data_IF_976411289418
#
_entry.id   IF_976411289418
#
_cell.length_a   1.000
_cell.length_b   1.000
_cell.length_c   1.000
_cell.angle_alpha   90.00
_cell.angle_beta   90.00
_cell.angle_gamma   90.00
#
_symmetry.space_group_name_H-M   'P 1'
#
loop_
_entity.id
_entity.type
_entity.pdbx_description
1 polymer ?
#
# COMPACT_ATOMS: atom_id res chain seq x y z
N UNK A 1 8.01 -6.74 18.36
CA UNK A 1 8.39 -7.94 19.15
C UNK A 1 8.87 -9.44 18.19
N UNK A 2 9.28 -10.48 18.29
CA UNK A 2 9.36 -11.58 17.61
C UNK A 2 9.32 -12.57 18.49
N UNK A 3 7.40 -13.00 19.00
CA UNK A 3 6.98 -13.60 19.22
C UNK A 3 7.19 -15.60 19.10
N UNK A 4 7.25 -16.21 19.87
CA UNK A 4 7.80 -17.61 19.47
C UNK A 4 6.42 -18.47 19.86
N UNK A 5 5.72 -19.35 19.39
CA UNK A 5 5.10 -20.72 20.32
C UNK A 5 5.58 -21.84 21.05
N UNK A 6 4.68 -21.77 22.19
CA UNK A 6 5.55 -22.64 23.18
C UNK A 6 5.78 -24.35 22.70
N UNK A 7 5.07 -24.39 22.04
CA UNK A 7 5.30 -25.93 21.34
C UNK A 7 6.91 -25.77 20.43
N UNK A 8 7.14 -24.76 19.83
CA UNK A 8 8.36 -24.76 19.07
C UNK A 8 9.64 -24.68 20.16
N UNK A 9 9.22 -23.45 21.22
CA UNK A 9 10.40 -23.43 22.03
C UNK A 9 10.93 -25.14 22.75
N UNK A 10 10.26 -25.12 22.82
CA UNK A 10 9.90 -26.94 23.71
C UNK A 10 11.35 -27.94 22.75
N UNK A 11 10.79 -27.82 21.40
CA UNK A 11 11.59 -28.54 20.34
C UNK A 11 12.78 -28.61 20.27
N UNK A 12 13.42 -26.73 20.12
CA UNK A 12 14.61 -26.22 20.19
C UNK A 12 14.91 -26.78 19.31
N UNK A 13 14.64 -26.00 18.14
CA UNK A 13 15.29 -26.37 16.51
C UNK A 13 15.98 -24.90 16.05
N UNK A 14 16.78 -25.49 15.20
CA UNK A 14 17.34 -23.84 14.78
C UNK A 14 16.75 -23.88 13.62
N UNK A 15 16.96 -22.87 13.37
CA UNK A 15 15.35 -21.75 12.43
C UNK A 15 17.23 -21.96 11.29
N UNK A 16 15.95 -22.48 10.08
CA UNK A 16 16.94 -22.31 9.11
C UNK A 16 16.46 -21.48 7.59
N UNK A 17 15.32 -20.12 8.13
CA UNK A 17 14.00 -19.70 7.13
C UNK A 17 12.77 -19.77 7.72
N UNK A 18 12.16 -18.90 6.81
CA UNK A 18 10.46 -18.64 7.14
C UNK A 18 9.72 -18.55 5.44
N UNK A 19 10.49 -18.07 4.65
CA UNK A 19 9.63 -17.85 3.63
C UNK A 19 9.78 -19.22 2.52
N UNK A 20 8.80 -19.94 1.89
CA UNK A 20 8.90 -21.07 0.79
C UNK A 20 9.26 -20.50 -0.32
N UNK A 21 9.25 -19.80 -0.52
CA UNK A 21 10.13 -19.12 -1.81
C UNK A 21 11.93 -19.07 -1.78
N UNK A 22 12.05 -19.11 -0.60
CA UNK A 22 13.51 -19.00 -0.46
C UNK A 22 14.34 -20.06 0.01
N UNK A 23 15.61 -20.34 -0.72
CA UNK A 23 16.38 -21.64 -0.16
C UNK A 23 16.67 -21.38 1.63
N UNK A 24 17.11 -22.73 1.91
CA UNK A 24 17.46 -22.81 3.32
C UNK A 24 19.18 -21.40 3.24
N UNK A 25 18.37 -21.03 4.82
CA UNK A 25 19.17 -20.14 5.21
C UNK A 25 21.08 -20.74 5.74
N UNK A 26 22.54 -20.51 4.97
CA UNK A 26 23.61 -21.09 6.04
C UNK A 26 23.71 -21.05 7.20
N UNK A 27 24.05 -22.37 8.10
CA UNK A 27 24.41 -22.60 9.50
C UNK A 27 25.10 -21.12 10.37
N UNK A 28 25.91 -20.66 9.70
CA UNK A 28 26.72 -19.63 10.25
C UNK A 28 25.42 -18.25 10.45
N UNK A 29 24.15 -18.20 9.92
CA UNK A 29 23.44 -17.52 10.04
C UNK A 29 21.96 -17.99 10.87
N UNK A 30 22.37 -19.55 11.05
CA UNK A 30 20.99 -20.17 11.80
C UNK A 30 20.39 -19.18 13.13
N UNK A 31 19.93 -19.08 13.83
CA UNK A 31 19.37 -19.19 15.37
C UNK A 31 18.97 -19.89 15.59
N UNK A 32 19.07 -20.60 16.93
CA UNK A 32 17.44 -21.38 17.87
C UNK A 32 16.58 -20.57 18.02
N UNK A 33 15.72 -21.26 17.70
CA UNK A 33 14.14 -20.83 17.61
C UNK A 33 13.39 -20.16 18.79
N UNK A 34 14.56 -20.59 19.95
CA UNK A 34 13.81 -19.77 21.53
C UNK A 34 14.49 -18.08 21.13
N UNK A 35 15.19 -17.45 20.27
CA UNK A 35 15.55 -16.57 19.97
C UNK A 35 14.55 -15.76 19.34
N UNK A 36 13.51 -16.31 18.57
CA UNK A 36 12.73 -15.57 17.72
C UNK A 36 12.27 -16.22 16.44
N UNK A 37 11.24 -15.78 15.77
CA UNK A 37 10.78 -16.05 14.76
C UNK A 37 11.97 -15.46 13.10
N UNK A 38 12.47 -15.86 12.64
CA UNK A 38 13.06 -15.99 11.36
C UNK A 38 11.31 -15.15 10.61
N UNK A 39 12.39 -14.01 9.37
CA UNK A 39 11.63 -13.65 8.64
C UNK A 39 10.65 -14.37 8.07
N UNK A 40 9.39 -14.10 7.90
CA UNK A 40 8.46 -14.87 7.50
C UNK A 40 8.15 -14.21 5.96
N UNK A 41 7.23 -15.10 4.86
CA UNK A 41 6.91 -14.39 3.71
C UNK A 41 7.42 -13.58 3.22
N UNK A 42 8.19 -12.52 2.41
CA UNK A 42 8.55 -11.12 1.85
C UNK A 42 8.37 -11.97 0.46
N UNK A 43 7.76 -9.98 -0.27
CA UNK A 43 8.19 -10.33 -1.41
C UNK A 43 9.57 -8.97 -1.94
N UNK A 44 9.67 -8.28 -0.82
CA UNK A 44 10.64 -7.02 -1.03
C UNK A 44 11.99 -7.14 0.02
N UNK A 45 12.11 -8.38 0.44
CA UNK A 45 13.33 -9.14 1.55
C UNK A 45 14.19 -9.90 0.90
N UNK A 46 15.50 -9.45 0.47
CA UNK A 46 16.09 -10.49 0.24
C UNK A 46 16.21 -12.43 0.94
N UNK A 47 16.36 -13.38 0.70
CA UNK A 47 15.97 -14.43 1.14
C UNK A 47 17.23 -14.89 2.28
N UNK A 48 18.07 -13.82 2.56
CA UNK A 48 19.50 -14.26 3.56
C UNK A 48 18.88 -12.95 4.49
N UNK A 49 17.21 -12.01 5.04
CA UNK A 49 17.32 -11.13 5.79
C UNK A 49 16.48 -11.90 7.43
N UNK A 50 17.40 -11.92 7.96
CA UNK A 50 17.02 -12.92 9.55
C UNK A 50 16.22 -11.46 10.42
N UNK A 51 16.19 -10.80 10.34
CA UNK A 51 15.63 -9.36 10.73
C UNK A 51 14.19 -8.70 10.54
N UNK A 52 12.92 -9.58 11.05
CA UNK A 52 11.75 -8.56 11.23
C UNK A 52 11.23 -8.29 12.51
N UNK A 53 12.07 -6.86 12.92
CA UNK A 53 11.21 -5.87 14.03
C UNK A 53 10.06 -5.44 13.19
N UNK A 54 9.00 -5.98 14.32
CA UNK A 54 8.13 -5.66 14.07
C UNK A 54 7.56 -3.83 14.57
N UNK A 55 7.39 -2.88 13.80
CA UNK A 55 6.39 -2.09 14.16
C UNK A 55 5.01 -2.19 15.01
N UNK A 56 5.36 -1.68 15.90
CA UNK A 56 4.54 -1.80 16.83
C UNK A 56 3.18 -0.47 16.83
N UNK A 57 1.88 -0.25 16.54
CA UNK A 57 1.29 1.03 16.92
C UNK A 57 0.74 0.94 18.37
N UNK A 58 0.35 1.78 19.36
CA UNK A 58 -0.40 1.59 20.45
C UNK A 58 -1.78 0.88 20.11
N UNK A 59 -2.20 1.93 19.08
CA UNK A 59 -3.65 1.30 18.31
C UNK A 59 -4.30 -0.15 18.22
N UNK A 60 -2.66 -0.45 17.58
CA UNK A 60 -2.86 -2.13 17.29
C UNK A 60 -2.39 -3.13 18.65
N UNK A 61 -1.74 -2.92 19.57
CA UNK A 61 -1.82 -3.41 20.79
C UNK A 61 -2.86 -3.33 21.66
N UNK A 62 -3.60 -2.10 22.11
CA UNK A 62 -5.09 -1.95 22.54
C UNK A 62 -5.95 -2.93 21.76
N UNK A 63 -5.96 -2.71 20.42
CA UNK A 63 -6.94 -3.41 19.48
C UNK A 63 -6.86 -5.48 19.94
N UNK A 64 -5.12 -6.20 20.02
CA UNK A 64 -4.93 -6.97 20.32
C UNK A 64 -4.96 -7.37 21.70
N UNK A 65 -5.20 -6.81 22.74
CA UNK A 65 -5.57 -6.88 24.04
C UNK A 65 -7.27 -7.22 24.77
N UNK A 66 -8.08 -6.49 23.39
CA UNK A 66 -9.56 -7.02 23.61
C UNK A 66 -9.75 -8.17 22.96
N UNK A 67 -9.19 -8.15 21.91
CA UNK A 67 -9.15 -9.51 20.80
C UNK A 67 -8.97 -10.93 21.58
N UNK A 68 -7.92 -10.50 22.20
CA UNK A 68 -7.32 -11.48 22.71
C UNK A 68 -7.73 -12.11 24.60
N UNK A 69 -9.32 -11.26 24.36
CA UNK A 69 -9.51 -11.29 25.52
C UNK A 69 -8.66 -11.18 27.23
N UNK A 70 -7.89 -10.02 27.18
CA UNK A 70 -6.38 -9.89 28.31
C UNK A 70 -6.66 -8.62 28.80
N UNK A 71 -7.98 -8.11 28.73
CA UNK A 71 -8.94 -6.98 29.52
C UNK A 71 -8.52 -7.17 30.99
N UNK A 72 -8.89 -8.22 31.43
CA UNK A 72 -8.60 -8.25 32.88
C UNK A 72 -7.63 -9.85 33.42
N UNK A 73 -6.79 -9.73 32.13
CA UNK A 73 -5.51 -10.38 32.53
C UNK A 73 -4.89 -10.46 33.76
N UNK A 74 -4.48 -11.73 34.37
CA UNK A 74 -3.41 -11.50 35.77
C UNK A 74 -2.07 -11.68 35.64
N UNK A 75 -1.62 -10.89 36.33
CA UNK A 75 0.09 -10.85 36.65
C UNK A 75 0.87 -12.22 35.57
N UNK A 76 0.00 -13.66 36.46
CA UNK A 76 0.79 -14.61 35.28
C UNK A 76 0.39 -14.56 34.06
N UNK A 77 -0.71 -14.05 33.68
CA UNK A 77 -1.57 -14.57 32.29
C UNK A 77 -0.62 -13.55 31.58
N UNK A 78 0.10 -11.85 31.98
CA UNK A 78 0.91 -11.17 30.91
C UNK A 78 1.54 -11.95 31.22
N UNK A 79 2.44 -12.61 32.60
CA UNK A 79 3.96 -13.21 32.14
C UNK A 79 4.07 -14.36 31.61
N UNK A 80 2.84 -15.07 31.19
CA UNK A 80 3.04 -16.42 30.27
C UNK A 80 2.72 -15.96 28.82
N UNK A 81 2.20 -14.95 28.69
CA UNK A 81 2.34 -13.98 27.44
C UNK A 81 3.44 -13.71 26.92
N UNK A 82 4.18 -13.20 28.20
CA UNK A 82 5.58 -12.23 27.69
C UNK A 82 6.44 -13.30 27.80
N UNK A 83 6.53 -14.52 27.84
CA UNK A 83 7.16 -15.69 28.22
C UNK A 83 7.79 -15.99 26.39
N UNK A 84 6.49 -15.69 25.47
CA UNK A 84 6.89 -16.06 24.14
C UNK A 84 7.49 -15.12 23.35
N UNK A 85 8.34 -14.35 24.30
CA UNK A 85 8.47 -13.02 23.33
C UNK A 85 10.16 -13.39 24.23
N UNK A 86 11.14 -14.27 24.66
CA UNK A 86 12.34 -13.95 25.60
C UNK A 86 13.26 -13.31 24.91
N UNK A 87 13.65 -12.53 24.30
CA UNK A 87 14.61 -11.76 23.63
C UNK A 87 14.17 -10.53 24.56
N UNK A 88 13.01 -10.22 24.40
CA UNK A 88 12.42 -8.88 25.32
C UNK A 88 11.16 -9.01 26.25
N UNK A 89 11.60 -9.87 26.89
CA UNK A 89 10.82 -10.16 28.07
C UNK A 89 10.55 -9.00 29.09
N UNK A 90 11.27 -7.82 29.54
CA UNK A 90 11.39 -7.25 29.98
C UNK A 90 10.39 -5.65 29.55
N UNK A 91 10.50 -5.66 28.32
CA UNK A 91 9.62 -4.72 27.53
C UNK A 91 8.30 -4.91 27.17
N UNK A 92 8.29 -6.02 26.91
CA UNK A 92 7.03 -6.83 27.01
C UNK A 92 6.24 -6.75 28.33
N UNK A 93 6.55 -7.09 29.24
CA UNK A 93 6.20 -6.74 30.98
C UNK A 93 5.34 -5.85 30.87
N UNK A 94 6.15 -4.22 30.75
CA UNK A 94 6.40 -3.38 30.96
C UNK A 94 5.07 -2.90 29.80
N UNK A 95 5.08 -3.35 28.68
CA UNK A 95 3.80 -2.74 27.96
C UNK A 95 2.47 -3.34 27.75
N UNK A 96 2.57 -4.58 28.22
CA UNK A 96 1.42 -5.12 28.26
C UNK A 96 0.88 -4.56 30.09
N UNK A 97 1.31 -4.81 31.15
CA UNK A 97 0.82 -4.15 31.91
C UNK A 97 0.39 -2.89 32.28
N UNK A 98 0.75 -1.69 31.48
CA UNK A 98 0.24 -0.83 30.86
C UNK A 98 -1.04 -0.89 29.73
N UNK A 99 -1.22 -1.46 29.15
CA UNK A 99 -2.02 -1.96 27.85
C UNK A 99 -3.50 -2.26 28.47
N UNK A 100 -2.87 -3.32 29.31
CA UNK A 100 -3.92 -3.83 30.02
C UNK A 100 -4.97 -2.76 31.08
N UNK A 101 -4.17 -2.08 31.73
CA UNK A 101 -4.48 -1.31 32.51
C UNK A 101 -5.19 -0.04 32.49
N UNK A 102 -4.54 0.55 30.62
CA UNK A 102 -5.68 1.18 29.95
C UNK A 102 -6.46 0.68 29.73
N UNK A 103 -7.10 -0.45 28.78
CA UNK A 103 -8.03 -1.58 28.50
C UNK A 103 -9.15 -1.51 29.94
N UNK A 104 -8.75 -1.83 30.62
CA UNK A 104 -9.56 -1.83 31.87
C UNK A 104 -9.79 -0.50 32.64
N UNK A 105 -9.34 0.51 32.91
CA UNK A 105 -9.64 1.87 33.01
C UNK A 105 -10.28 2.17 31.86
N UNK A 106 -10.15 2.48 30.75
CA UNK A 106 -10.71 3.19 29.91
C UNK A 106 -11.71 3.00 29.16
N UNK A 107 -11.56 1.23 28.26
CA UNK A 107 -12.68 0.55 27.45
C UNK A 107 -13.69 -0.29 28.22
N UNK A 108 -13.88 -0.49 30.07
CA UNK A 108 -14.63 -1.43 30.54
C UNK A 108 -15.77 -2.06 29.62
N UNK A 109 -16.43 -0.93 29.11
CA UNK A 109 -18.21 -1.20 27.99
C UNK A 109 -17.60 -1.82 26.65
N UNK A 110 -16.75 -1.80 26.30
CA UNK A 110 -16.31 -2.05 24.71
C UNK A 110 -16.36 -3.46 24.77
N UNK A 111 -15.56 -4.45 25.41
CA UNK A 111 -15.51 -5.73 25.99
C UNK A 111 -16.66 -6.66 25.87
N UNK A 112 -17.69 -6.21 26.50
CA UNK A 112 -18.79 -6.67 26.94
C UNK A 112 -19.66 -6.77 25.79
N UNK A 113 -19.80 -5.70 25.15
CA UNK A 113 -20.37 -4.87 23.79
C UNK A 113 -19.66 -6.22 22.11
N UNK A 114 -18.85 -5.98 22.50
CA UNK A 114 -17.47 -6.98 21.38
C UNK A 114 -17.34 -8.15 21.31
N UNK A 115 -17.92 -8.47 22.50
CA UNK A 115 -17.94 -10.55 22.93
C UNK A 115 -17.66 -11.27 21.62
N UNK A 116 -19.52 -11.47 21.13
CA UNK A 116 -19.90 -11.82 20.17
C UNK A 116 -19.21 -11.92 18.85
N UNK A 117 -19.07 -10.68 18.19
CA UNK A 117 -18.55 -10.19 17.16
C UNK A 117 -16.21 -10.80 17.27
N UNK A 118 -16.02 -11.12 18.46
CA UNK A 118 -14.78 -11.87 18.66
C UNK A 118 -14.99 -12.96 18.59
N UNK A 119 -16.23 -13.90 19.26
CA UNK A 119 -16.30 -15.01 18.77
C UNK A 119 -16.77 -15.36 17.46
N UNK A 120 -17.32 -14.54 16.60
CA UNK A 120 -17.39 -14.67 15.39
C UNK A 120 -15.93 -14.65 14.86
N UNK A 121 -15.58 -13.83 14.80
CA UNK A 121 -14.15 -13.14 13.87
C UNK A 121 -12.76 -14.60 14.27
N UNK A 122 -12.70 -14.64 15.67
CA UNK A 122 -11.95 -15.98 15.85
C UNK A 122 -12.33 -17.16 15.25
N UNK A 123 -13.67 -17.47 15.04
CA UNK A 123 -13.88 -18.51 14.27
C UNK A 123 -13.89 -18.34 12.83
N UNK A 124 -13.83 -17.35 12.06
CA UNK A 124 -13.90 -17.28 10.56
C UNK A 124 -12.32 -16.83 10.81
N UNK A 125 -11.25 -16.64 11.08
CA UNK A 125 -9.97 -16.63 11.26
C UNK A 125 -9.46 -18.12 11.06
N UNK A 126 -10.02 -19.03 12.18
CA UNK A 126 -9.53 -20.00 12.49
C UNK A 126 -10.29 -20.86 11.04
N UNK A 127 -11.05 -20.67 10.51
CA UNK A 127 -11.78 -21.41 9.05
C UNK A 127 -10.76 -21.51 7.90
N UNK A 128 -9.98 -20.14 8.11
CA UNK A 128 -9.28 -20.08 6.72
C UNK A 128 -7.64 -20.86 7.43
N UNK A 129 -7.29 -21.33 8.18
CA UNK A 129 -6.08 -22.07 8.39
C UNK A 129 -4.91 -21.25 8.01
N UNK A 130 -4.98 -20.24 8.90
CA UNK A 130 -3.52 -19.11 8.87
C UNK A 130 -2.65 -19.99 9.29
N UNK A 131 -1.58 -19.94 9.08
CA UNK A 131 -0.05 -20.66 9.60
C UNK A 131 1.05 -19.84 9.23
N UNK A 132 1.81 -20.17 10.72
CA UNK A 132 2.63 -19.47 11.31
C UNK A 132 4.15 -20.95 10.35
N UNK A 133 4.94 -20.34 9.86
CA UNK A 133 5.84 -21.43 9.36
C UNK A 133 7.18 -21.09 9.28
N UNK A 134 7.81 -22.13 10.02
CA UNK A 134 9.54 -21.84 9.96
C UNK A 134 10.28 -23.19 9.37
N UNK A 135 11.49 -23.15 8.49
CA UNK A 135 12.25 -24.39 8.48
C UNK A 135 13.25 -24.48 9.54
N UNK A 136 13.33 -25.60 9.78
CA UNK A 136 14.52 -25.89 10.89
C UNK A 136 14.92 -27.10 10.68
N UNK A 137 15.82 -27.24 11.78
CA UNK A 137 16.84 -28.65 11.61
C UNK A 137 16.83 -29.09 13.55
N UNK A 138 16.68 -30.00 14.04
CA UNK A 138 17.37 -30.57 15.18
C UNK A 138 18.53 -30.39 15.24
N UNK A 139 19.38 -30.89 14.43
CA UNK A 139 20.96 -30.31 14.22
C UNK A 139 21.39 -30.36 13.12
N UNK A 140 22.57 -30.03 13.18
CA UNK A 140 23.18 -29.58 11.79
C UNK A 140 23.34 -30.54 10.97
N UNK A 141 23.57 -31.87 11.11
CA UNK A 141 22.86 -32.88 10.80
C UNK A 141 21.93 -33.78 10.30
N UNK A 142 20.73 -33.15 10.66
CA UNK A 142 19.45 -33.75 10.81
C UNK A 142 18.97 -33.38 9.38
N UNK A 143 17.84 -33.64 8.81
CA UNK A 143 17.40 -33.61 7.00
C UNK A 143 16.79 -31.82 7.64
N UNK A 144 16.08 -31.13 7.13
CA UNK A 144 15.51 -29.53 6.82
C UNK A 144 14.11 -30.11 7.17
N UNK A 145 13.62 -29.80 8.07
CA UNK A 145 11.99 -29.70 8.33
C UNK A 145 11.11 -28.98 8.36
N UNK A 146 9.96 -28.98 8.15
CA UNK A 146 8.56 -27.76 7.95
C UNK A 146 8.07 -27.52 9.29
N UNK A 147 8.40 -26.81 10.15
CA UNK A 147 7.18 -26.28 11.21
C UNK A 147 6.32 -25.47 11.00
N UNK A 148 5.03 -25.84 11.09
CA UNK A 148 3.65 -25.41 10.71
C UNK A 148 2.80 -25.17 12.11
N UNK A 149 2.49 -24.25 12.49
CA UNK A 149 1.41 -24.01 13.60
C UNK A 149 0.12 -22.92 12.87
N UNK A 150 -1.38 -23.34 13.32
CA UNK A 150 -1.89 -22.54 13.41
C UNK A 150 -1.94 -21.27 14.13
N UNK A 151 -2.48 -19.86 13.63
CA UNK A 151 -2.33 -18.69 13.94
C UNK A 151 -2.72 -18.52 15.11
N UNK A 152 -3.82 -18.77 15.53
CA UNK A 152 -5.04 -18.79 16.51
C UNK A 152 -5.53 -20.09 16.77
N UNK A 153 -4.34 -21.29 17.18
CA UNK A 153 -3.97 -22.61 17.99
C UNK A 153 -4.70 -22.44 19.54
N UNK A 154 -5.77 -23.23 19.84
CA UNK A 154 -6.73 -23.10 21.28
C UNK A 154 -5.36 -23.53 22.27
N UNK A 155 -4.36 -24.47 21.95
CA UNK A 155 -3.32 -24.72 22.73
C UNK A 155 -2.28 -23.43 23.05
N UNK A 156 -2.30 -23.15 22.27
CA UNK A 156 -1.01 -22.18 22.24
C UNK A 156 -1.86 -20.46 22.82
N UNK A 157 -2.18 -20.51 24.07
CA UNK A 157 -2.99 -19.57 24.92
C UNK A 157 -2.15 -18.15 25.22
N UNK A 158 -0.50 -18.71 25.37
CA UNK A 158 0.61 -17.52 25.61
C UNK A 158 0.66 -16.78 24.55
N UNK A 159 0.36 -17.30 23.38
CA UNK A 159 0.63 -16.57 22.21
C UNK A 159 -0.99 -15.72 21.61
N UNK A 160 -1.76 -16.39 22.03
CA UNK A 160 -2.96 -15.36 21.44
C UNK A 160 -3.00 -14.16 21.48
N UNK A 161 -2.46 -12.98 22.35
CA UNK A 161 -1.95 -11.90 22.13
C UNK A 161 -1.24 -11.58 20.69
N UNK A 162 0.06 -12.07 20.44
CA UNK A 162 0.82 -11.75 19.18
C UNK A 162 -0.25 -12.26 18.16
N UNK A 163 -0.35 -13.50 17.95
CA UNK A 163 -1.27 -13.83 16.68
C UNK A 163 -2.58 -12.48 16.55
N UNK A 164 -3.69 -12.27 17.56
CA UNK A 164 -3.89 -11.71 17.24
C UNK A 164 -3.26 -9.54 16.87
N UNK A 165 -2.10 -9.76 17.35
CA UNK A 165 -1.61 -8.43 16.59
C UNK A 165 -1.12 -8.57 15.33
N UNK A 166 -0.88 -9.98 14.76
CA UNK A 166 -0.49 -9.71 13.38
C UNK A 166 -1.68 -10.04 12.60
N UNK A 167 -3.23 -10.62 13.45
CA UNK A 167 -4.51 -10.37 12.51
C UNK A 167 -4.98 -8.81 12.22
N UNK A 168 -4.80 -8.03 13.39
CA UNK A 168 -4.75 -6.80 13.41
C UNK A 168 -4.35 -6.03 12.39
N UNK A 169 -3.36 -6.55 12.22
CA UNK A 169 -1.90 -5.85 11.31
C UNK A 169 -2.48 -6.09 9.76
N UNK A 170 -3.02 -7.29 9.70
CA UNK A 170 -3.25 -7.78 8.63
C UNK A 170 -4.57 -7.01 8.05
N UNK A 171 -5.56 -6.98 9.03
CA UNK A 171 -6.76 -6.32 8.70
C UNK A 171 -6.76 -4.52 8.06
N UNK A 172 -5.60 -4.05 9.16
CA UNK A 172 -5.34 -2.58 8.32
C UNK A 172 -4.30 -2.57 7.50
N UNK A 173 -4.32 -3.69 6.83
CA UNK A 173 -3.24 -4.00 5.16
C UNK A 173 -1.88 -3.67 5.20
N UNK A 174 -1.60 -3.47 6.81
CA UNK A 174 -0.09 -3.83 6.79
C UNK A 174 1.03 -4.91 7.31
N UNK A 175 0.04 -5.66 6.54
CA UNK A 175 0.24 -7.04 6.40
C UNK A 175 -0.28 -7.79 5.16
N UNK A 176 0.17 -9.06 4.35
CA UNK A 176 -1.20 -9.78 4.18
C UNK A 176 -1.17 -11.20 4.34
N UNK A 177 -2.14 -11.94 4.17
CA UNK A 177 -1.91 -13.47 4.19
C UNK A 177 -2.52 -13.98 2.65
N UNK A 178 -1.82 -14.94 2.81
CA UNK A 178 -1.55 -15.76 1.19
C UNK A 178 -1.96 -17.20 1.16
N UNK A 179 -2.33 -17.23 0.42
CA UNK A 179 -2.80 -18.96 0.03
C UNK A 179 -1.81 -19.36 -1.30
N UNK A 180 -0.71 -20.48 -0.72
CA UNK A 180 0.02 -21.25 -1.57
C UNK A 180 -0.40 -22.27 -1.99
N UNK A 181 -0.96 -22.65 -2.89
CA UNK A 181 -1.71 -23.72 -3.99
C UNK A 181 -0.53 -23.99 -4.53
N UNK A 182 -0.30 -25.62 -4.03
CA UNK A 182 0.53 -26.44 -4.63
C UNK A 182 -0.25 -27.80 -5.17
N UNK A 183 0.10 -28.67 -6.34
CA UNK A 183 0.00 -30.20 -6.12
C UNK A 183 -1.11 -30.61 -5.45
N UNK A 184 -0.15 -30.85 -4.36
CA UNK A 184 -0.27 -31.74 -3.49
C UNK A 184 -1.58 -31.61 -2.11
N UNK A 185 -0.78 -30.26 -1.54
CA UNK A 185 -1.68 -29.07 -0.49
C UNK A 185 -1.47 -27.69 -0.67
N UNK A 186 -2.59 -26.84 0.05
CA UNK A 186 -2.26 -25.80 -0.39
C UNK A 186 -1.67 -25.17 1.84
N UNK A 187 -0.98 -24.03 1.35
CA UNK A 187 -0.79 -23.42 2.51
C UNK A 187 -0.79 -21.99 2.67
N UNK A 188 -1.28 -21.60 3.60
CA UNK A 188 -1.78 -20.32 4.13
C UNK A 188 -1.18 -19.45 5.11
N UNK A 189 -0.44 -18.33 4.25
CA UNK A 189 0.74 -18.07 5.34
C UNK A 189 0.91 -16.39 5.64
N UNK A 190 0.83 -16.07 6.62
CA UNK A 190 1.45 -14.81 6.66
C UNK A 190 2.44 -13.91 5.83
N UNK A 191 2.37 -12.81 5.62
CA UNK A 191 3.94 -12.16 4.84
C UNK A 191 4.48 -11.51 6.27
N UNK A 192 5.40 -10.72 5.64
CA UNK A 192 6.26 -9.86 6.52
C UNK A 192 4.99 -8.57 6.83
N UNK A 193 5.20 -7.74 7.87
CA UNK A 193 4.68 -6.27 7.41
C UNK A 193 5.15 -5.48 6.15
N UNK A 194 4.65 -5.21 5.49
CA UNK A 194 4.64 -4.36 4.17
C UNK A 194 5.25 -2.92 4.80
N UNK A 195 6.13 -2.54 4.46
CA UNK A 195 6.80 -1.55 4.63
C UNK A 195 5.55 0.02 3.62
N UNK A 196 5.06 0.42 3.88
CA UNK A 196 4.10 1.21 3.39
C UNK A 196 5.32 1.80 2.46
N UNK A 197 5.14 1.64 1.12
CA UNK A 197 6.07 1.74 0.42
C UNK A 197 5.67 3.16 -0.15
N UNK A 198 6.64 4.53 0.24
CA UNK A 198 6.43 5.70 0.10
C UNK A 198 6.73 5.54 -1.41
N UNK A 199 5.82 5.11 -2.43
CA UNK A 199 5.58 5.80 -3.64
C UNK A 199 6.53 7.47 -3.54
N UNK A 200 7.55 7.35 -3.63
CA UNK A 200 7.83 9.17 -3.89
C UNK A 200 8.11 9.22 -5.40
N UNK A 201 6.65 9.79 -5.88
CA UNK A 201 6.48 9.88 -7.31
C UNK A 201 7.20 11.01 -7.58
N UNK A 202 8.11 10.13 -8.64
CA UNK A 202 9.64 11.12 -9.30
C UNK A 202 8.84 11.93 -10.23
N UNK A 203 9.23 13.33 -9.70
CA UNK A 203 8.58 14.69 -10.29
C UNK A 203 8.85 14.74 -11.99
N UNK A 204 9.51 13.83 -12.44
CA UNK A 204 9.57 13.55 -14.30
C UNK A 204 8.55 12.30 -14.68
N UNK A 205 8.32 11.99 -13.74
CA UNK A 205 6.92 10.72 -13.92
C UNK A 205 5.71 11.09 -13.80
N UNK A 206 5.79 12.66 -13.19
CA UNK A 206 3.94 12.69 -12.82
C UNK A 206 3.36 13.42 -14.13
N UNK A 207 2.09 12.62 -14.36
CA UNK A 207 2.07 12.96 -15.83
C UNK A 207 1.29 14.67 -16.43
N UNK A 208 1.27 15.35 -15.01
CA UNK A 208 1.37 16.66 -15.19
C UNK A 208 2.27 17.63 -16.15
N UNK A 209 3.30 16.84 -15.29
CA UNK A 209 4.68 17.46 -16.66
C UNK A 209 4.38 17.45 -17.90
N UNK A 210 4.36 16.29 -18.44
CA UNK A 210 4.06 16.00 -19.76
C UNK A 210 2.38 16.85 -20.31
N UNK A 211 1.53 16.55 -19.42
CA UNK A 211 0.32 17.41 -19.91
C UNK A 211 0.57 19.23 -20.18
N UNK A 212 1.32 19.72 -19.50
CA UNK A 212 1.45 20.72 -19.19
C UNK A 212 2.90 20.86 -20.61
N UNK A 213 3.16 20.49 -21.16
CA UNK A 213 4.37 20.57 -22.43
C UNK A 213 3.55 20.55 -23.72
N UNK A 214 2.49 19.06 -23.35
CA UNK A 214 2.19 19.37 -24.53
C UNK A 214 0.73 20.13 -24.82
N UNK A 215 -0.06 21.16 -23.27
CA UNK A 215 -0.87 21.93 -24.09
C UNK A 215 -0.28 23.20 -24.54
N UNK A 216 1.37 23.42 -23.51
CA UNK A 216 2.13 24.76 -24.48
C UNK A 216 2.37 24.46 -25.58
N UNK A 217 2.70 23.25 -25.80
CA UNK A 217 2.54 22.75 -27.46
C UNK A 217 1.57 22.96 -28.69
N UNK A 218 0.37 22.80 -27.79
CA UNK A 218 -0.95 23.12 -28.73
C UNK A 218 -1.29 24.41 -29.00
N UNK A 219 -0.92 25.13 -27.71
CA UNK A 219 -1.65 26.37 -27.80
C UNK A 219 0.07 27.55 -28.78
N UNK A 220 0.86 26.67 -28.54
CA UNK A 220 2.15 27.18 -29.64
C UNK A 220 1.66 27.28 -31.23
N UNK A 221 1.13 26.03 -30.98
CA UNK A 221 0.79 26.03 -33.01
C UNK A 221 -0.78 26.71 -32.94
N UNK A 222 -1.84 26.67 -32.32
CA UNK A 222 -3.08 27.54 -32.41
C UNK A 222 -2.61 28.63 -32.30
N UNK A 223 -1.78 29.54 -31.49
CA UNK A 223 -1.34 31.07 -31.68
C UNK A 223 -0.48 31.21 -33.16
N UNK A 224 0.39 30.71 -33.31
CA UNK A 224 1.22 30.81 -34.69
C UNK A 224 0.01 30.68 -35.71
N UNK A 225 -0.82 29.67 -36.05
CA UNK A 225 -1.94 29.73 -36.92
C UNK A 225 -2.56 30.49 -36.96
N UNK A 226 -3.52 31.47 -35.87
CA UNK A 226 -4.23 32.31 -35.94
C UNK A 226 -3.42 33.66 -35.70
N UNK A 227 -2.21 33.78 -35.75
CA UNK A 227 -1.60 35.08 -36.44
C UNK A 227 -1.11 35.07 -37.74
N UNK A 228 -0.43 34.19 -38.69
CA UNK A 228 -0.46 33.42 -39.68
C UNK A 228 -2.18 34.06 -40.95
N UNK A 229 -3.16 33.62 -39.83
CA UNK A 229 -4.33 33.72 -40.57
C UNK A 229 -5.19 35.34 -40.36
N UNK A 230 -4.18 36.08 -39.41
CA UNK A 230 -4.82 37.17 -39.09
C UNK A 230 -4.12 38.28 -40.41
N UNK A 231 -2.64 38.04 -40.54
CA UNK A 231 -1.83 38.70 -41.34
C UNK A 231 -2.17 38.15 -42.77
N UNK A 232 -3.08 37.23 -43.41
CA UNK A 232 -3.33 36.73 -44.27
C UNK A 232 -4.45 37.63 -44.96
N UNK A 233 -5.54 37.47 -43.53
CA UNK A 233 -7.01 38.27 -43.90
C UNK A 233 -6.44 39.65 -43.62
N UNK A 234 -5.76 39.90 -43.12
CA UNK A 234 -5.40 41.62 -43.60
C UNK A 234 -4.50 41.84 -45.21
N UNK A 235 -4.41 41.67 -45.55
CA UNK A 235 -3.52 41.21 -46.76
C UNK A 235 -4.66 40.91 -47.93
N UNK A 236 -5.34 40.11 -47.88
CA UNK A 236 -6.86 40.45 -48.40
C UNK A 236 -7.88 41.60 -48.64
N UNK A 237 -7.87 42.00 -46.96
CA UNK A 237 -8.52 43.12 -47.19
C UNK A 237 -7.91 44.62 -47.83
N UNK A 238 -6.24 44.05 -47.74
CA UNK A 238 -5.97 45.73 -48.52
C UNK A 238 -5.79 45.45 -49.92
N UNK A 239 -5.86 44.40 -50.29
CA UNK A 239 -5.71 43.69 -51.69
C UNK A 239 -7.62 43.72 -52.09
N UNK A 240 -8.17 44.22 -51.69
CA UNK A 240 -9.99 44.11 -51.98
C UNK A 240 -10.42 43.08 -52.30
N UNK A 241 -9.80 41.48 -51.91
CA UNK A 241 -10.09 40.60 -52.04
C UNK A 241 -10.07 39.81 -53.21
N UNK A 242 -9.25 40.24 -54.14
CA UNK A 242 -8.75 39.94 -55.07
C UNK A 242 -8.03 38.57 -55.26
N UNK A 243 -8.18 37.31 -54.19
CA UNK A 243 -7.80 36.35 -53.80
C UNK A 243 -8.18 35.24 -53.62
N UNK A 244 -8.09 34.44 -54.67
CA UNK A 244 -8.31 32.90 -54.70
C UNK A 244 -8.75 32.03 -53.52
N UNK A 245 -9.91 31.35 -52.99
CA UNK A 245 -10.41 31.35 -51.94
C UNK A 245 -9.47 29.88 -51.31
N UNK A 246 -9.35 29.26 -52.37
CA UNK A 246 -8.72 27.66 -52.27
C UNK A 246 -7.36 28.33 -51.88
N UNK A 247 -6.39 29.01 -52.09
CA UNK A 247 -5.14 29.81 -51.54
C UNK A 247 -5.43 29.66 -49.86
N UNK A 248 -6.35 30.24 -49.72
CA UNK A 248 -6.49 30.35 -48.26
C UNK A 248 -6.96 29.22 -47.28
N UNK A 249 -7.49 28.05 -47.64
CA UNK A 249 -7.20 26.62 -47.51
C UNK A 249 -5.93 25.90 -47.46
N UNK A 250 -5.15 26.21 -48.45
CA UNK A 250 -3.63 25.46 -48.43
C UNK A 250 -2.54 26.23 -46.72
N UNK A 251 -3.09 27.69 -46.20
CA UNK A 251 -2.60 27.65 -45.24
C UNK A 251 -2.44 27.12 -43.93
N UNK A 252 -3.43 26.22 -43.92
CA UNK A 252 -3.74 25.55 -42.64
C UNK A 252 -2.96 24.35 -42.91
N UNK A 253 -2.55 23.67 -44.25
CA UNK A 253 -1.63 22.44 -44.82
C UNK A 253 -0.68 22.87 -44.62
N UNK A 254 0.20 23.74 -45.84
CA UNK A 254 1.16 24.20 -45.89
C UNK A 254 2.03 25.08 -45.29
N UNK A 255 0.99 25.89 -44.61
CA UNK A 255 1.45 27.32 -43.67
C UNK A 255 1.50 26.43 -42.02
N UNK A 256 0.96 25.61 -41.72
CA UNK A 256 1.33 24.66 -41.07
C UNK A 256 2.51 24.20 -40.56
N UNK A 257 2.67 23.26 -41.44
CA UNK A 257 4.14 22.31 -41.91
C UNK A 257 5.41 23.48 -42.32
N UNK A 258 5.49 24.47 -42.52
CA UNK A 258 6.49 25.24 -42.93
C UNK A 258 6.71 25.97 -41.83
N UNK A 259 5.70 26.76 -41.30
CA UNK A 259 5.90 27.48 -40.03
C UNK A 259 6.30 27.23 -38.49
N UNK A 260 4.89 25.52 -38.05
CA UNK A 260 5.32 24.92 -36.90
C UNK A 260 6.41 24.11 -37.11
N UNK A 261 6.51 22.95 -38.30
CA UNK A 261 7.32 22.04 -38.60
C UNK A 261 6.68 20.68 -38.36
N UNK A 262 7.18 19.85 -39.29
CA UNK A 262 6.49 18.35 -39.37
C UNK A 262 6.10 17.76 -37.81
N UNK A 263 7.47 17.70 -36.78
CA UNK A 263 7.11 16.92 -35.73
C UNK A 263 6.47 17.69 -34.80
N UNK A 264 5.74 18.78 -34.71
CA UNK A 264 4.89 19.36 -34.11
C UNK A 264 3.46 19.11 -34.18
N UNK A 265 2.43 19.04 -35.19
CA UNK A 265 1.73 18.45 -36.14
C UNK A 265 1.57 17.07 -35.70
N UNK A 266 2.38 16.04 -35.92
CA UNK A 266 2.60 15.13 -35.44
C UNK A 266 2.16 15.17 -33.89
N UNK A 267 2.87 15.59 -32.75
CA UNK A 267 2.20 15.80 -31.58
C UNK A 267 1.25 16.04 -31.30
N UNK A 268 -0.10 17.42 -32.14
CA UNK A 268 -0.79 17.72 -31.80
C UNK A 268 -1.66 16.78 -32.01
N UNK A 269 -1.56 15.79 -33.08
CA UNK A 269 -2.42 14.54 -33.83
C UNK A 269 -2.00 13.49 -32.57
N UNK A 270 -1.29 13.48 -32.02
CA UNK A 270 -1.16 12.53 -30.70
C UNK A 270 -1.78 12.83 -29.76
N UNK A 271 -1.90 14.11 -29.38
CA UNK A 271 -2.06 14.70 -27.90
C UNK A 271 -4.00 14.42 -28.43
N UNK A 272 -4.65 15.02 -29.38
CA UNK A 272 -5.98 14.48 -29.71
C UNK A 272 -6.15 13.45 -29.91
N UNK A 273 -5.43 12.30 -30.52
CA UNK A 273 -6.10 10.89 -30.37
C UNK A 273 -6.01 10.27 -28.74
N UNK A 274 -4.95 10.82 -27.89
CA UNK A 274 -5.05 10.65 -26.86
C UNK A 274 -5.91 11.05 -25.88
N UNK A 275 -6.30 12.42 -25.58
CA UNK A 275 -7.71 12.87 -24.97
C UNK A 275 -8.94 12.38 -25.38
N UNK A 276 -8.71 12.08 -26.70
CA UNK A 276 -10.30 10.97 -27.29
C UNK A 276 -10.40 9.97 -26.63
N UNK A 277 -8.94 9.00 -26.31
CA UNK A 277 -8.82 7.33 -25.83
C UNK A 277 -9.13 7.89 -24.27
N UNK A 278 -8.39 8.42 -23.65
CA UNK A 278 -9.06 8.55 -22.03
C UNK A 278 -9.91 9.15 -21.32
N UNK A 279 -10.47 8.15 -20.76
CA UNK A 279 -11.49 8.45 -19.90
C UNK A 279 -11.30 9.51 -18.69
N UNK A 280 -12.18 10.89 -18.33
CA UNK A 280 -11.70 11.15 -16.98
C UNK A 280 -11.95 10.27 -15.98
N UNK A 281 -10.85 9.86 -15.28
CA UNK A 281 -11.28 9.00 -14.04
C UNK A 281 -10.31 10.14 -12.78
N UNK A 282 -11.08 10.10 -12.02
CA UNK A 282 -10.96 10.79 -10.33
C UNK A 282 -10.49 9.98 -9.96
N UNK A 283 -9.71 10.33 -9.13
CA UNK A 283 -8.92 9.33 -7.90
C UNK A 283 -9.59 10.27 -6.66
N UNK A 284 -10.79 9.15 -6.08
CA UNK A 284 -10.99 9.41 -4.88
C UNK A 284 -10.80 8.92 -3.68
N UNK A 285 -10.59 8.64 -2.71
CA UNK A 285 -10.62 8.95 -1.08
C UNK A 285 -11.22 8.02 -0.09
N UNK A 286 -11.48 7.13 0.38
CA UNK A 286 -12.74 6.86 1.34
C UNK A 286 -11.96 6.73 2.92
N UNK A 287 -10.79 7.63 3.03
CA UNK A 287 -10.12 7.59 4.58
C UNK A 287 -9.23 6.25 4.66
N UNK A 288 -9.69 5.03 3.53
CA UNK A 288 -8.96 3.99 4.06
C UNK A 288 -7.97 3.34 2.24
N UNK A 289 -8.31 3.54 1.73
CA UNK A 289 -8.48 3.34 0.27
C UNK A 289 -8.62 4.35 -0.83
N UNK A 290 -7.27 3.89 -1.31
CA UNK A 290 -7.44 5.22 -3.19
C UNK A 290 -8.38 4.34 -4.05
N UNK A 291 -9.34 4.53 -4.95
CA UNK A 291 -10.06 4.38 -5.89
C UNK A 291 -10.32 5.31 -7.06
N UNK A 292 -10.28 4.75 -8.35
CA UNK A 292 -10.86 5.67 -9.48
C UNK A 292 -12.21 5.88 -9.57
N UNK A 293 -12.95 6.63 -9.90
CA UNK A 293 -14.22 6.62 -9.88
C UNK A 293 -14.40 7.44 -10.96
N UNK A 294 -15.07 6.90 -11.88
CA UNK A 294 -15.46 7.82 -13.74
C UNK A 294 -16.50 8.47 -13.37
N UNK A 295 -16.40 9.58 -13.86
CA UNK A 295 -17.12 10.85 -13.36
C UNK A 295 -18.19 11.06 -14.73
N UNK A 296 -18.94 11.25 -14.88
CA UNK A 296 -20.09 11.51 -15.74
C UNK A 296 -19.63 12.64 -16.58
N UNK A 297 -18.95 13.20 -17.00
CA UNK A 297 -18.61 14.47 -17.82
C UNK A 297 -20.11 14.35 -18.56
N UNK A 298 -20.78 16.04 -18.80
CA UNK A 298 -21.66 16.58 -19.35
C UNK A 298 -21.28 16.60 -20.89
N UNK A 299 -22.12 15.96 -22.44
CA UNK A 299 -21.29 16.06 -23.05
C UNK A 299 -21.47 17.12 -23.63
N UNK A 300 -21.49 18.37 -23.44
CA UNK A 300 -20.85 19.47 -23.75
C UNK A 300 -19.30 19.80 -23.65
N UNK A 301 -18.64 19.37 -22.80
CA UNK A 301 -17.71 19.15 -22.33
C UNK A 301 -16.83 18.22 -23.28
N UNK A 302 -17.57 17.45 -23.62
CA UNK A 302 -16.88 16.65 -25.44
C UNK A 302 -16.76 17.23 -26.23
N UNK A 303 -17.35 18.07 -26.75
CA UNK A 303 -17.69 18.67 -27.45
C UNK A 303 -16.63 19.60 -28.18
N UNK A 304 -17.03 20.86 -27.46
CA UNK A 304 -16.07 21.71 -27.44
C UNK A 304 -15.14 21.67 -26.48
N UNK A 305 -13.99 21.25 -26.59
CA UNK A 305 -12.60 20.82 -25.79
C UNK A 305 -12.80 21.44 -24.71
N UNK A 306 -12.62 20.98 -23.51
CA UNK A 306 -12.82 21.62 -22.09
C UNK A 306 -12.70 22.70 -21.87
N UNK A 307 -14.00 24.25 -21.42
CA UNK A 307 -13.27 25.33 -21.20
C UNK A 307 -12.71 25.06 -19.89
N UNK A 308 -10.89 26.15 -19.91
CA UNK A 308 -10.69 25.96 -18.68
C UNK A 308 -11.20 26.65 -17.57
N UNK A 309 -11.90 26.04 -16.80
CA UNK A 309 -12.37 26.52 -15.63
C UNK A 309 -11.41 26.68 -14.52
N UNK A 310 -10.56 27.76 -14.51
CA UNK A 310 -9.48 28.11 -13.54
C UNK A 310 -10.16 28.18 -12.27
N UNK A 311 -11.48 27.74 -11.76
CA UNK A 311 -11.97 27.99 -10.52
C UNK A 311 -11.82 25.95 -10.08
N UNK A 312 -10.80 25.30 -10.84
CA UNK A 312 -10.80 23.90 -10.36
C UNK A 312 -9.52 23.90 -9.28
N UNK A 313 -7.96 24.58 -9.95
CA UNK A 313 -7.04 25.48 -9.47
C UNK A 313 -7.13 25.59 -8.49
N UNK A 314 -8.26 26.27 -6.99
CA UNK A 314 -8.65 26.59 -5.59
C UNK A 314 -8.04 25.85 -5.27
N UNK A 315 -8.29 24.47 -5.28
CA UNK A 315 -8.23 23.55 -3.76
C UNK A 315 -6.99 23.22 -3.41
N UNK A 316 -5.66 24.05 -4.23
CA UNK A 316 -3.77 23.55 -3.58
C UNK A 316 -3.75 24.83 -2.58
N UNK A 317 -4.61 25.71 -2.53
CA UNK A 317 -4.43 26.53 -0.97
C UNK A 317 -5.13 25.77 -0.15
N UNK A 318 -5.73 24.65 0.28
CA UNK A 318 -6.08 24.11 1.57
C UNK A 318 -5.13 24.17 2.48
N UNK A 319 -4.44 25.59 2.80
CA UNK A 319 -3.70 25.91 3.86
C UNK A 319 -3.37 24.62 4.96
N UNK A 320 -1.92 23.91 4.73
CA UNK A 320 -1.46 23.76 5.76
C UNK A 320 -1.28 24.57 7.31
N UNK A 321 -2.00 24.19 7.76
CA UNK A 321 -2.70 24.97 9.38
C UNK A 321 -2.89 23.54 10.45
N UNK A 322 -1.60 23.10 10.73
CA UNK A 322 -1.45 21.87 11.59
C UNK A 322 0.27 21.61 11.44
N UNK A 323 0.62 23.18 11.99
CA UNK A 323 2.06 22.84 12.16
C UNK A 323 2.55 24.35 12.95
N UNK A 324 1.74 24.58 13.78
CA UNK A 324 2.10 25.39 14.78
C UNK A 324 1.51 25.79 15.92
N UNK A 325 1.41 24.61 16.81
CA UNK A 325 1.07 24.85 18.24
C UNK A 325 1.71 23.34 18.82
N UNK A 326 2.83 23.30 18.81
CA UNK A 326 3.55 22.54 19.98
C UNK A 326 5.18 22.79 19.85
N UNK A 327 5.19 24.36 20.21
CA UNK A 327 6.74 24.66 21.53
C UNK A 327 5.38 25.46 22.14
#
# INVERSE_FOLDING_TARGET
>A
MMPVPISWTEIGFETRGGSPLCPEIPLSYSQTISGGLVSLLSWDFQCESVLVGQTQTSESMVASVILANMSLASPDDIARTCAQNPSRTSACLAFMNQTVDFVATYMPTQENALSVEIERATAAIRSLQVELLQFGQLNPLSPLQLFRLNLLDPSEVGCAFFAWHFIVEWALGRRAVVALQGDADSLVVLTVALNQAQLTVTVAETPTVLAFYLRHTILYITVTMLGLASLVATYIGLSRGHIEAWNAFELLRVGAIVWCGRPLLFVRSLTAVALLSTSALHVAFSGHVSYFEVTDEPWCTTLGGAPLDDRKIQWQNVTLAIGDRLI
#
